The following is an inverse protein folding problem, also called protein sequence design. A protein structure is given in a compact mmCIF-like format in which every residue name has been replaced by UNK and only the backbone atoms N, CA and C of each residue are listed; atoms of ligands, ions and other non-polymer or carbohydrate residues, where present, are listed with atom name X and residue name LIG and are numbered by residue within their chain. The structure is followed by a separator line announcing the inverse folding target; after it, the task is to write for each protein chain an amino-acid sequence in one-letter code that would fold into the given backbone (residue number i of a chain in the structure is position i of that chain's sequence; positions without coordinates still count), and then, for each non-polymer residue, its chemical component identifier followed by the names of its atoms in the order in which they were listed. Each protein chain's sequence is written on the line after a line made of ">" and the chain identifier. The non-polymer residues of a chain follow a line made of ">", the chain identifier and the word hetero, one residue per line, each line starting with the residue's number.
data_IF_886212844490
#
_entry.id   IF_886212844490
#
_cell.length_a   1.000
_cell.length_b   1.000
_cell.length_c   1.000
_cell.angle_alpha   90.00
_cell.angle_beta   90.00
_cell.angle_gamma   90.00
#
_symmetry.space_group_name_H-M   'P 1'
#
loop_
_entity.id
_entity.type
_entity.pdbx_description
1 polymer ?
#
# COMPACT_ATOMS: atom_id res chain seq x y z
N UNK A 1 -12.57 -2.22 -8.71
CA UNK A 1 -11.68 -2.68 -8.05
C UNK A 1 -10.23 -2.25 -7.50
N UNK A 2 -9.45 -2.27 -8.06
CA UNK A 2 -7.77 -1.52 -8.07
C UNK A 2 -7.88 -0.17 -7.36
N UNK A 3 -8.34 0.51 -8.32
CA UNK A 3 -8.36 1.86 -8.16
C UNK A 3 -8.92 2.53 -7.13
N UNK A 4 -10.29 1.84 -6.58
CA UNK A 4 -11.03 1.97 -5.25
C UNK A 4 -10.03 1.88 -4.12
N UNK A 5 -9.67 0.65 -3.95
CA UNK A 5 -8.80 0.47 -2.87
C UNK A 5 -7.80 1.11 -2.71
N UNK A 6 -6.58 1.83 -3.74
CA UNK A 6 -5.52 2.78 -3.87
C UNK A 6 -6.20 3.85 -3.44
N UNK A 7 -7.54 4.43 -3.58
CA UNK A 7 -8.22 5.91 -3.90
C UNK A 7 -8.78 5.54 -1.91
N UNK A 8 -8.92 4.69 -1.70
CA UNK A 8 -9.14 4.87 0.01
C UNK A 8 -7.97 4.65 0.78
N UNK A 9 -6.69 4.04 0.97
CA UNK A 9 -5.28 4.16 1.10
C UNK A 9 -5.23 5.65 0.41
N UNK A 10 -5.17 6.21 -0.12
CA UNK A 10 -4.84 7.68 0.03
C UNK A 10 -5.46 8.65 0.53
N UNK A 11 -6.90 8.33 0.69
CA UNK A 11 -7.37 9.33 2.00
C UNK A 11 -7.19 8.66 3.54
N UNK A 12 -6.47 7.09 3.46
CA UNK A 12 -5.95 7.18 4.81
C UNK A 12 -4.63 7.61 5.07
N UNK A 13 -3.67 7.87 4.11
CA UNK A 13 -2.60 8.66 4.32
C UNK A 13 -2.98 10.42 4.81
N UNK A 14 -3.93 10.95 4.07
CA UNK A 14 -4.28 11.87 3.68
C UNK A 14 -4.48 12.51 5.42
N UNK A 15 -5.60 11.22 6.06
CA UNK A 15 -6.23 11.57 7.19
C UNK A 15 -5.27 11.54 8.52
N UNK A 16 -4.10 10.55 8.58
CA UNK A 16 -3.32 10.09 9.19
C UNK A 16 -2.35 11.52 9.69
N UNK A 17 -2.05 12.27 8.36
CA UNK A 17 -0.86 13.56 8.08
C UNK A 17 -1.32 14.30 9.73
N UNK A 18 -2.45 15.31 9.39
CA UNK A 18 -2.71 15.90 10.42
C UNK A 18 -2.84 15.03 12.12
N UNK A 19 -3.23 14.11 12.09
CA UNK A 19 -3.15 13.43 13.39
C UNK A 19 -1.96 13.48 13.85
N UNK A 20 -0.53 12.85 13.18
CA UNK A 20 0.42 12.52 13.89
C UNK A 20 1.01 13.46 14.07
N UNK A 21 1.02 15.16 13.18
CA UNK A 21 1.52 16.17 12.92
C UNK A 21 1.16 16.71 14.73
N UNK A 22 -0.10 16.30 14.91
CA UNK A 22 -0.04 17.14 15.92
C UNK A 22 0.35 16.80 17.47
N UNK A 23 0.25 15.28 17.67
CA UNK A 23 0.75 14.30 18.76
C UNK A 23 2.45 14.50 18.62
N UNK A 24 3.04 14.27 17.32
CA UNK A 24 4.75 15.05 16.84
C UNK A 24 5.17 16.38 17.94
N UNK A 25 4.30 17.20 18.34
CA UNK A 25 4.58 18.54 18.61
C UNK A 25 4.60 18.08 20.25
N UNK A 26 3.77 17.25 21.02
CA UNK A 26 3.44 16.45 22.44
C UNK A 26 4.71 15.47 22.72
N UNK A 27 4.94 14.69 21.77
CA UNK A 27 6.10 14.55 21.96
C UNK A 27 7.33 14.64 21.89
N UNK A 28 7.87 15.94 21.01
CA UNK A 28 9.51 17.09 21.39
C UNK A 28 9.08 17.33 22.51
N UNK A 29 8.12 17.58 23.46
CA UNK A 29 8.27 18.26 24.29
C UNK A 29 8.12 16.89 25.89
N UNK A 30 7.88 15.67 25.46
CA UNK A 30 8.05 14.88 26.50
C UNK A 30 9.55 14.11 26.13
N UNK A 31 9.78 14.16 25.15
CA UNK A 31 11.05 13.47 24.57
C UNK A 31 12.18 14.33 25.27
N UNK A 32 12.21 16.13 25.25
CA UNK A 32 12.82 16.83 25.88
C UNK A 32 12.54 16.54 27.59
N UNK A 33 11.31 16.26 28.83
CA UNK A 33 11.66 15.82 29.84
C UNK A 33 12.00 14.29 30.08
N UNK A 34 12.64 13.73 29.40
CA UNK A 34 13.08 12.20 29.01
C UNK A 34 12.18 11.60 29.68
N UNK A 35 10.83 11.30 29.49
CA UNK A 35 10.25 11.24 30.10
C UNK A 35 9.83 9.61 29.11
N UNK A 36 9.93 9.05 27.97
CA UNK A 36 10.21 8.27 27.43
C UNK A 36 10.95 8.11 25.83
N UNK A 37 10.93 6.95 25.87
CA UNK A 37 12.35 6.85 24.17
C UNK A 37 11.27 6.88 23.00
N UNK A 38 11.95 7.15 22.03
CA UNK A 38 11.11 7.84 20.38
C UNK A 38 10.64 6.50 20.03
N UNK A 39 11.14 5.45 20.50
CA UNK A 39 11.48 4.37 19.80
C UNK A 39 10.11 3.85 20.55
N UNK A 40 9.74 3.57 21.87
CA UNK A 40 8.83 3.23 22.11
C UNK A 40 7.16 4.01 21.66
N UNK A 41 7.08 4.82 21.95
CA UNK A 41 6.16 6.14 20.97
C UNK A 41 5.83 5.44 19.54
N UNK A 42 7.12 5.57 18.84
CA UNK A 42 6.82 5.21 17.61
C UNK A 42 5.99 3.39 17.03
N UNK A 43 6.53 2.45 17.93
CA UNK A 43 6.43 1.41 18.38
C UNK A 43 4.19 1.45 18.40
N UNK A 44 4.25 2.19 19.95
CA UNK A 44 2.55 2.30 19.65
C UNK A 44 1.76 3.07 19.06
N UNK A 45 2.37 3.81 18.66
CA UNK A 45 1.71 4.36 17.07
C UNK A 45 1.34 3.56 16.11
N UNK A 46 2.30 2.67 15.84
CA UNK A 46 2.43 1.81 14.79
C UNK A 46 1.40 0.79 15.24
N UNK A 47 1.44 0.41 16.40
CA UNK A 47 0.40 -0.76 16.97
C UNK A 47 -1.33 -0.34 17.15
N UNK A 48 -1.23 0.79 17.27
CA UNK A 48 -2.48 1.16 17.64
C UNK A 48 -3.57 1.56 16.19
N UNK A 49 -2.81 1.77 14.99
CA UNK A 49 -2.93 2.06 13.32
C UNK A 49 -3.69 0.70 13.13
N UNK A 50 -2.82 -0.78 13.37
CA UNK A 50 -3.23 -2.04 12.74
C UNK A 50 -4.79 -2.60 12.70
N UNK A 51 -5.24 -1.95 14.22
CA UNK A 51 -6.27 -2.72 14.55
C UNK A 51 -7.74 -1.89 13.69
N UNK A 52 -7.54 -1.03 13.70
CA UNK A 52 -8.66 0.47 12.80
C UNK A 52 -7.98 -0.04 11.37
N UNK A 53 -7.19 -0.44 10.77
CA UNK A 53 -6.65 -0.54 9.40
C UNK A 53 -7.56 -2.04 9.20
N UNK A 54 -7.34 -3.15 10.16
CA UNK A 54 -8.08 -4.19 9.86
C UNK A 54 -9.19 -3.94 9.77
N UNK A 55 -10.47 -3.46 11.05
CA UNK A 55 -11.59 -3.63 10.74
C UNK A 55 -11.69 -2.50 9.65
N UNK A 56 -11.38 -1.53 8.67
CA UNK A 56 -11.33 -1.19 7.85
C UNK A 56 -11.63 -1.80 6.73
N UNK A 57 -10.71 -2.90 6.52
CA UNK A 57 -10.28 -3.77 5.65
C UNK A 57 -11.49 -4.85 5.22
N UNK A 58 -11.60 -5.39 6.57
CA UNK A 58 -12.89 -6.18 7.06
C UNK A 58 -14.05 -5.65 6.26
N UNK A 59 -14.77 -4.25 6.46
CA UNK A 59 -15.78 -3.81 6.18
C UNK A 59 -15.75 -3.34 4.47
N UNK A 60 -14.49 -3.21 4.27
CA UNK A 60 -14.26 -2.86 2.93
C UNK A 60 -14.51 -4.65 1.63
N UNK A 61 -13.43 -5.46 2.27
CA UNK A 61 -13.69 -6.54 1.48
C UNK A 61 -14.99 -7.02 1.96
N UNK A 62 -16.20 -7.06 3.08
CA UNK A 62 -17.53 -7.77 2.99
C UNK A 62 -18.57 -7.12 2.08
N UNK A 63 -18.17 -5.40 1.78
CA UNK A 63 -19.11 -5.15 1.07
C UNK A 63 -18.48 -5.23 -0.64
N UNK A 64 -17.23 -5.32 -1.05
CA UNK A 64 -17.21 -5.40 -2.59
C UNK A 64 -16.81 -6.65 -2.92
N UNK A 65 -16.76 -7.37 -2.24
CA UNK A 65 -15.94 -8.90 -2.61
C UNK A 65 -17.84 -9.49 -3.24
N UNK A 66 -18.92 -9.33 -2.52
CA UNK A 66 -20.25 -9.71 -3.10
C UNK A 66 -20.66 -8.68 -4.40
N UNK A 67 -20.57 -7.29 -3.96
CA UNK A 67 -20.60 -6.80 -4.62
C UNK A 67 -20.25 -6.61 -6.55
N UNK A 68 -19.08 -6.83 -6.69
CA UNK A 68 -18.68 -7.10 -7.39
C UNK A 68 -18.76 -8.65 -8.18
N UNK A 69 -19.25 -9.21 -7.35
CA UNK A 69 -19.15 -10.96 -8.04
C UNK A 69 -18.10 -11.65 -8.10
N UNK A 70 -17.72 -11.93 -7.51
CA UNK A 70 -16.04 -12.77 -7.64
C UNK A 70 -16.73 -14.17 -7.11
N UNK A 71 -15.93 -14.59 -7.59
CA UNK A 71 -15.71 -16.34 -7.79
C UNK A 71 -15.78 -16.44 -5.98
N UNK A 72 -16.99 -17.06 -4.82
CA UNK A 72 -16.73 -17.48 -3.80
C UNK A 72 -15.91 -18.87 -3.60
N UNK A 73 -14.44 -18.60 -3.32
CA UNK A 73 -13.48 -19.45 -2.63
C UNK A 73 -12.95 -18.83 -1.30
N UNK A 74 -12.80 -19.66 -0.38
CA UNK A 74 -12.07 -19.16 0.97
C UNK A 74 -11.05 -18.72 0.23
N UNK A 75 -10.03 -19.05 0.17
CA UNK A 75 -9.02 -18.83 -0.37
C UNK A 75 -8.37 -17.79 -1.08
N UNK A 76 -9.51 -17.19 -1.83
CA UNK A 76 -9.81 -16.24 -2.89
C UNK A 76 -10.28 -14.60 -2.37
N UNK A 77 -11.11 -15.26 -1.23
CA UNK A 77 -11.26 -14.12 0.00
C UNK A 77 -9.98 -13.75 0.63
N UNK A 78 -9.48 -14.68 1.17
CA UNK A 78 -8.35 -14.57 1.68
C UNK A 78 -7.17 -13.49 1.77
N UNK A 79 -7.21 -14.04 0.19
CA UNK A 79 -5.80 -13.20 -0.47
C UNK A 79 -6.42 -11.69 -0.91
N UNK A 80 -7.97 -11.50 -1.32
CA UNK A 80 -8.05 -10.35 -1.47
C UNK A 80 -8.43 -9.44 0.14
N UNK A 81 -8.77 -9.76 1.14
CA UNK A 81 -8.64 -9.24 2.18
C UNK A 81 -6.85 -9.19 2.79
N UNK A 82 -6.17 -10.14 2.82
CA UNK A 82 -4.67 -9.63 3.10
C UNK A 82 -3.91 -8.87 2.09
N UNK A 83 -4.07 -8.66 0.47
CA UNK A 83 -3.50 -7.41 -0.06
C UNK A 83 -4.42 -6.18 -0.17
N UNK A 84 -5.54 -6.12 0.44
CA UNK A 84 -6.30 -4.88 0.66
C UNK A 84 -5.79 -4.42 2.15
N UNK A 85 -5.53 -5.20 2.92
CA UNK A 85 -5.26 -4.79 4.10
C UNK A 85 -3.77 -4.36 4.31
N UNK A 86 -2.71 -5.03 4.25
CA UNK A 86 -1.37 -4.71 3.24
C UNK A 86 -1.04 -3.23 3.08
N UNK A 87 -2.13 -2.96 1.98
CA UNK A 87 -2.36 -1.48 0.97
C UNK A 87 -2.55 -0.90 1.50
N UNK A 88 -3.62 -0.78 2.70
CA UNK A 88 -4.28 0.25 3.82
C UNK A 88 -3.15 0.39 5.10
N UNK A 89 -2.23 -0.19 5.07
CA UNK A 89 -1.26 -0.41 6.03
C UNK A 89 0.00 0.55 5.86
N UNK A 90 0.77 0.14 4.44
CA UNK A 90 1.44 0.94 3.78
C UNK A 90 1.49 2.18 3.89
N UNK A 91 -0.24 2.42 3.19
CA UNK A 91 -0.52 3.84 3.06
C UNK A 91 -0.68 5.15 4.48
N UNK A 92 -1.02 4.61 5.21
CA UNK A 92 -1.07 4.66 6.46
C UNK A 92 0.25 5.25 7.13
N UNK A 93 1.18 4.07 6.91
CA UNK A 93 2.51 4.16 7.02
C UNK A 93 3.49 5.15 6.93
N UNK A 94 3.00 4.84 5.51
CA UNK A 94 3.84 6.34 4.58
C UNK A 94 3.53 7.46 4.61
N UNK A 95 2.22 8.01 5.17
CA UNK A 95 1.52 9.08 5.70
C UNK A 95 2.23 9.18 7.02
N UNK A 96 2.51 8.91 8.27
CA UNK A 96 3.30 8.83 9.28
C UNK A 96 4.66 9.42 8.80
N UNK A 97 5.54 8.20 7.92
CA UNK A 97 6.68 8.66 7.47
C UNK A 97 7.13 10.43 7.54
N UNK A 98 5.91 10.24 6.22
CA UNK A 98 6.28 11.73 5.62
C UNK A 98 6.12 13.14 6.60
N UNK A 99 4.88 12.73 7.45
CA UNK A 99 5.10 13.78 8.57
C UNK A 99 6.24 13.72 9.86
N UNK A 100 6.78 12.46 9.77
CA UNK A 100 7.98 12.56 10.63
C UNK A 100 9.27 13.20 9.51
N UNK A 101 9.61 12.97 8.31
CA UNK A 101 10.53 13.79 7.95
C UNK A 101 10.41 15.13 7.10
N UNK A 102 9.29 15.76 7.55
CA UNK A 102 8.78 17.07 7.07
C UNK A 102 8.37 17.99 8.59
N UNK A 103 8.73 19.35 8.01
CA UNK A 103 8.35 20.62 9.50
C UNK A 103 6.65 20.72 9.53
N UNK A 104 6.35 20.71 8.61
CA UNK A 104 4.78 21.68 8.29
C UNK A 104 4.21 19.98 7.56
N UNK A 105 2.35 20.43 8.18
CA UNK A 105 1.91 19.99 7.56
C UNK A 105 1.39 20.03 6.51
N UNK A 106 1.79 21.38 5.84
CA UNK A 106 1.28 21.43 4.50
C UNK A 106 2.69 21.01 3.65
N UNK A 107 3.97 20.88 3.82
CA UNK A 107 4.63 20.24 3.21
C UNK A 107 4.99 18.94 2.77
N UNK A 108 3.98 18.12 4.29
CA UNK A 108 3.89 16.72 4.05
C UNK A 108 2.50 16.28 3.37
N UNK A 109 1.71 17.41 2.96
CA UNK A 109 0.54 16.70 2.43
C UNK A 109 0.97 17.26 0.70
N UNK A 110 1.66 18.05 0.42
CA UNK A 110 2.34 18.49 -0.91
C UNK A 110 3.33 17.31 -1.10
N UNK A 111 4.08 16.84 -0.46
CA UNK A 111 5.25 15.79 -0.32
C UNK A 111 4.21 14.27 -0.75
N UNK A 112 2.92 14.04 -0.10
CA UNK A 112 2.33 13.07 -0.24
C UNK A 112 1.43 13.18 -1.61
N UNK A 113 1.11 13.90 -1.93
CA UNK A 113 0.33 13.99 -2.74
C UNK A 113 1.13 14.09 -4.36
N UNK A 114 2.55 14.27 -4.17
CA UNK A 114 3.39 14.01 -5.45
C UNK A 114 4.01 12.29 -5.29
N UNK A 115 4.23 11.90 -4.20
CA UNK A 115 4.37 10.45 -4.09
C UNK A 115 3.41 9.80 -4.50
N UNK A 116 2.15 10.10 -4.18
CA UNK A 116 0.61 9.25 -4.98
C UNK A 116 0.87 9.45 -6.18
N UNK A 117 1.24 10.78 -7.26
CA UNK A 117 0.83 10.94 -8.31
C UNK A 117 2.33 9.20 -9.13
N UNK A 118 3.49 9.64 -8.84
CA UNK A 118 4.51 8.48 -9.42
C UNK A 118 3.98 7.41 -8.90
N UNK A 119 3.43 7.00 -7.42
CA UNK A 119 3.17 5.34 -7.61
C UNK A 119 1.88 5.30 -8.10
N UNK A 120 0.71 5.47 -8.78
CA UNK A 120 -0.09 5.45 -9.97
C UNK A 120 0.47 5.64 -10.84
N UNK A 121 1.91 6.52 -11.52
CA UNK A 121 1.83 6.30 -12.76
C UNK A 121 2.71 4.80 -12.90
N UNK A 122 3.44 4.32 -11.99
CA UNK A 122 4.18 2.95 -11.39
C UNK A 122 3.72 2.04 -11.73
N UNK A 123 2.17 1.82 -11.24
CA UNK A 123 1.45 1.44 -10.23
C UNK A 123 1.39 -0.31 -11.31
N UNK A 124 2.09 0.12 -12.58
CA UNK A 124 1.06 -0.81 -13.53
C UNK A 124 0.14 -1.07 -14.24
N UNK A 125 -0.87 -0.22 -13.53
CA UNK A 125 -2.52 -0.12 -14.17
C UNK A 125 -2.47 0.90 -14.98
N UNK A 126 -1.49 1.90 -15.36
CA UNK A 126 -1.86 2.87 -16.33
C UNK A 126 -0.50 2.88 -17.83
N UNK A 127 0.51 2.15 -16.97
CA UNK A 127 1.88 1.73 -17.54
C UNK A 127 2.42 0.51 -17.16
N UNK A 128 1.87 -0.64 -18.31
CA UNK A 128 2.07 -1.92 -18.08
C UNK A 128 3.50 -2.50 -17.79
N UNK A 129 4.36 -3.07 -16.52
CA UNK A 129 5.36 -3.08 -16.72
C UNK A 129 6.82 -3.46 -18.11
N UNK A 130 5.51 -4.33 -18.34
CA UNK A 130 6.57 -4.78 -20.06
C UNK A 130 6.66 -3.19 -20.75
N UNK A 131 5.81 -2.20 -20.98
CA UNK A 131 5.88 -0.97 -21.58
C UNK A 131 6.43 -0.56 -21.21
N UNK A 132 7.87 -0.25 -19.83
CA UNK A 132 8.13 0.93 -19.48
C UNK A 132 9.48 0.82 -19.50
N UNK A 133 10.38 1.84 -19.98
CA UNK A 133 11.67 1.82 -20.55
C UNK A 133 12.43 1.43 -19.34
N UNK A 134 13.57 0.54 -19.70
CA UNK A 134 14.70 -0.49 -19.03
C UNK A 134 15.26 0.14 -18.13
N UNK A 135 15.60 1.53 -18.20
CA UNK A 135 16.12 2.52 -16.93
C UNK A 135 15.45 3.01 -16.14
N UNK A 136 14.10 3.10 -16.12
CA UNK A 136 13.22 3.33 -15.19
C UNK A 136 12.09 2.23 -14.27
N UNK A 137 12.41 0.62 -14.83
CA UNK A 137 11.95 -0.35 -14.25
C UNK A 137 12.31 -0.85 -12.79
N UNK A 138 13.13 -0.05 -12.53
CA UNK A 138 13.03 -0.29 -11.09
C UNK A 138 12.14 0.31 -10.22
N UNK A 139 11.94 1.74 -10.86
CA UNK A 139 10.55 2.38 -9.96
C UNK A 139 9.54 1.52 -9.92
N UNK A 140 8.95 1.11 -11.31
CA UNK A 140 7.72 -0.16 -10.96
C UNK A 140 8.09 -1.64 -10.14
N UNK A 141 9.24 -2.08 -9.56
CA UNK A 141 9.68 -2.79 -8.66
C UNK A 141 9.44 -2.53 -7.10
N UNK A 142 10.05 -1.04 -7.21
CA UNK A 142 10.20 -0.38 -5.97
C UNK A 142 8.78 0.28 -5.54
N UNK A 143 7.52 -0.02 -6.42
CA UNK A 143 6.47 0.67 -5.71
C UNK A 143 5.75 0.01 -5.34
N UNK A 144 4.94 -0.06 -4.14
CA UNK A 144 4.11 -1.15 -3.33
C UNK A 144 3.03 -1.36 -4.01
N UNK A 145 2.55 -0.33 -5.03
CA UNK A 145 1.00 -0.02 -5.44
C UNK A 145 1.07 -1.40 -6.85
N UNK A 146 1.98 -1.26 -7.33
CA UNK A 146 2.84 -2.52 -8.50
C UNK A 146 2.11 -3.71 -7.88
N UNK A 147 2.82 -4.09 -6.84
CA UNK A 147 2.60 -5.26 -6.22
C UNK A 147 0.94 -5.75 -5.89
N UNK A 148 0.18 -4.77 -5.27
CA UNK A 148 -0.59 -4.78 -5.02
C UNK A 148 -1.28 -5.07 -5.73
N UNK A 149 -1.12 -4.22 -7.26
CA UNK A 149 -2.15 -4.78 -8.30
C UNK A 149 -1.76 -6.09 -9.25
N UNK A 150 -0.62 -6.56 -8.72
CA UNK A 150 -0.40 -8.27 -9.10
C UNK A 150 -0.94 -9.20 -8.25
N UNK A 151 -0.83 -8.71 -6.69
CA UNK A 151 -1.74 -9.78 -5.76
C UNK A 151 -3.05 -9.61 -6.25
N UNK A 152 -3.76 -8.52 -6.35
CA UNK A 152 -5.64 -8.40 -6.43
C UNK A 152 -5.89 -9.29 -7.75
N UNK A 153 -4.74 -9.23 -8.64
CA UNK A 153 -5.15 -9.83 -9.97
C UNK A 153 -4.96 -10.92 -10.38
N UNK A 154 -3.98 -11.75 -9.98
CA UNK A 154 -3.36 -12.84 -9.70
C UNK A 154 -4.30 -13.59 -8.50
N UNK A 155 -4.63 -13.09 -7.77
CA UNK A 155 -5.36 -14.10 -6.83
C UNK A 155 -6.70 -14.30 -7.26
N UNK A 156 -7.33 -13.35 -8.08
CA UNK A 156 -8.52 -13.67 -8.24
C UNK A 156 -8.52 -14.30 -10.04
N UNK A 157 -7.70 -13.98 -10.69
CA UNK A 157 -7.84 -14.49 -11.92
C UNK A 157 -6.62 -15.33 -12.52
N UNK A 158 -5.66 -15.59 -11.60
CA UNK A 158 -4.39 -16.30 -12.27
C UNK A 158 -4.78 -17.94 -12.01
N UNK A 159 -5.43 -18.30 -11.73
CA UNK A 159 -6.21 -19.89 -11.65
C UNK A 159 -7.32 -20.28 -12.58
N UNK A 160 -8.22 -19.13 -13.97
CA UNK A 160 -8.89 -19.17 -14.26
C UNK A 160 -8.83 -19.12 -15.91
N UNK A 161 -9.24 -20.25 -16.23
CA UNK A 161 -8.61 -20.88 -17.97
C UNK A 161 -9.88 -20.51 -18.84
N UNK A 162 -10.73 -19.71 -18.97
CA UNK A 162 -11.80 -19.54 -19.18
C UNK A 162 -10.62 -18.89 -20.94
N UNK A 163 -11.82 -19.07 -21.69
CA UNK A 163 -11.19 -18.11 -23.39
C UNK A 163 -12.41 -17.11 -23.16
N UNK A 164 -11.74 -16.00 -23.91
CA UNK A 164 -11.94 -14.54 -23.82
C UNK A 164 -11.54 -14.09 -24.40
N UNK A 165 -12.10 -13.31 -25.41
CA UNK A 165 -11.72 -12.96 -26.94
C UNK A 165 -11.38 -11.78 -26.69
N UNK A 166 -10.08 -11.25 -26.66
CA UNK A 166 -9.09 -10.11 -26.26
C UNK A 166 -8.82 -9.90 -28.21
N UNK A 167 -8.64 -8.37 -28.41
CA UNK A 167 -8.28 -8.20 -29.67
C UNK A 167 -8.47 -8.75 -30.84
N UNK A 168 -9.39 -9.83 -31.07
CA UNK A 168 -9.71 -10.45 -31.88
C UNK A 168 -8.97 -11.91 -31.92
N UNK A 169 -8.55 -12.42 -30.93
CA UNK A 169 -7.73 -13.69 -30.82
C UNK A 169 -8.47 -14.19 -29.26
N UNK A 170 -8.54 -15.95 -29.33
CA UNK A 170 -9.54 -16.07 -28.35
C UNK A 170 -8.33 -16.71 -27.52
N UNK A 171 -8.01 -16.62 -26.17
CA UNK A 171 -7.08 -16.48 -25.11
C UNK A 171 -7.31 -16.36 -23.78
N UNK A 172 -6.83 -17.71 -22.68
CA UNK A 172 -7.21 -17.45 -21.59
C UNK A 172 -6.53 -16.75 -20.39
N UNK A 173 -7.68 -16.71 -19.66
CA UNK A 173 -7.39 -14.94 -18.41
C UNK A 173 -5.97 -14.93 -18.20
N UNK A 174 -5.49 -16.27 -18.02
CA UNK A 174 -4.05 -16.42 -17.47
C UNK A 174 -3.42 -16.27 -18.10
N UNK A 175 -3.35 -16.74 -19.46
CA UNK A 175 -2.06 -16.33 -20.72
C UNK A 175 -2.07 -14.82 -21.02
N UNK A 176 -3.48 -13.78 -20.87
CA UNK A 176 -3.36 -12.81 -20.99
C UNK A 176 -2.87 -11.59 -20.10
N UNK A 177 -2.91 -12.44 -18.80
CA UNK A 177 -2.32 -11.68 -17.61
C UNK A 177 -0.85 -11.62 -17.44
N UNK A 178 0.21 -13.17 -18.48
CA UNK A 178 1.20 -13.24 -18.83
C UNK A 178 1.61 -12.57 -19.57
N UNK A 179 1.14 -12.48 -20.79
CA UNK A 179 1.66 -11.51 -21.80
C UNK A 179 1.50 -10.04 -21.89
N UNK A 180 0.68 -9.97 -21.30
CA UNK A 180 0.20 -8.12 -21.25
C UNK A 180 1.30 -7.63 -19.86
N UNK A 181 0.96 -8.17 -18.83
CA UNK A 181 1.59 -7.81 -17.39
C UNK A 181 2.50 -8.34 -16.97
N UNK A 182 2.66 -9.81 -16.96
CA UNK A 182 4.06 -10.79 -16.75
C UNK A 182 3.25 -11.18 -15.67
N UNK A 183 2.65 -11.28 -14.99
CA UNK A 183 2.11 -11.72 -14.07
C UNK A 183 1.97 -13.83 -14.20
N UNK A 184 2.46 -14.20 -12.96
CA UNK A 184 2.10 -15.88 -13.20
C UNK A 184 1.39 -16.01 -11.70
N UNK A 185 1.10 -17.25 -11.98
CA UNK A 185 0.37 -17.65 -10.74
C UNK A 185 0.86 -17.91 -9.04
N UNK A 186 2.17 -18.42 -10.08
CA UNK A 186 3.37 -18.90 -8.67
C UNK A 186 4.35 -18.20 -7.99
N UNK A 187 4.13 -16.61 -8.56
CA UNK A 187 4.48 -16.12 -7.88
C UNK A 187 3.95 -15.21 -6.72
N UNK A 188 2.36 -15.95 -6.64
CA UNK A 188 1.66 -15.20 -5.37
C UNK A 188 2.31 -15.24 -3.96
N UNK A 189 3.27 -16.45 -3.43
CA UNK A 189 3.73 -16.07 -2.48
C UNK A 189 4.98 -14.89 -1.99
N UNK A 190 5.67 -14.74 -3.27
CA UNK A 190 6.70 -13.85 -3.38
C UNK A 190 5.60 -12.53 -3.16
N UNK A 191 4.46 -12.09 -3.69
CA UNK A 191 4.04 -10.89 -3.63
C UNK A 191 3.23 -11.14 -2.53
N UNK A 192 3.45 -12.24 -1.58
CA UNK A 192 2.73 -11.96 -0.39
C UNK A 192 3.72 -10.94 0.70
N UNK A 193 5.03 -11.49 0.39
CA UNK A 193 6.19 -11.52 1.22
C UNK A 193 6.31 -9.64 0.90
N UNK A 194 6.63 -9.78 0.41
CA UNK A 194 7.20 -8.23 -0.26
C UNK A 194 5.59 -7.03 0.07
N UNK A 195 4.99 -7.26 -0.42
CA UNK A 195 3.40 -6.70 0.15
C UNK A 195 3.45 -6.30 1.58
N UNK A 196 3.46 -7.20 2.66
CA UNK A 196 4.03 -7.92 3.73
C UNK A 196 5.52 -7.12 4.22
N UNK A 197 6.09 -6.99 3.62
CA UNK A 197 7.33 -6.39 4.26
C UNK A 197 7.47 -4.39 3.55
N UNK A 198 6.85 -3.85 3.05
CA UNK A 198 6.49 -2.62 2.87
C UNK A 198 6.22 -1.73 3.86
N UNK A 199 4.85 -2.06 4.60
CA UNK A 199 4.46 -1.65 5.85
C UNK A 199 5.46 -1.70 7.29
N UNK A 200 6.13 -2.35 6.74
CA UNK A 200 7.19 -3.02 8.35
C UNK A 200 8.37 -1.95 7.90
N UNK A 201 9.19 -1.85 7.05
CA UNK A 201 9.74 -1.37 6.38
C UNK A 201 9.63 0.39 6.63
N UNK A 202 8.44 0.91 5.98
CA UNK A 202 7.66 2.10 6.61
C UNK A 202 7.86 2.22 8.16
N UNK A 203 7.25 1.13 8.48
CA UNK A 203 7.00 1.93 10.35
C UNK A 203 8.33 1.62 10.90
N UNK A 204 9.22 0.66 10.20
CA UNK A 204 10.61 1.35 10.65
C UNK A 204 11.31 2.42 10.47
N UNK A 205 11.46 2.74 8.99
CA UNK A 205 11.97 4.54 8.58
C UNK A 205 10.99 5.24 9.47
N UNK A 206 9.90 5.67 10.03
CA UNK A 206 9.17 6.32 10.52
C UNK A 206 9.74 6.44 11.95
N UNK A 207 10.28 4.94 12.49
CA UNK A 207 10.45 5.40 13.65
C UNK A 207 11.91 5.53 14.23
N UNK A 208 12.76 5.55 13.45
CA UNK A 208 14.16 5.87 12.89
C UNK A 208 14.14 7.59 12.50
N UNK A 209 13.17 7.89 11.73
CA UNK A 209 12.91 9.50 11.88
C UNK A 209 12.87 9.93 12.99
N UNK A 210 11.59 9.54 13.62
CA UNK A 210 10.74 10.33 14.61
C UNK A 210 12.72 10.84 15.81
N UNK A 211 12.91 9.43 15.63
CA UNK A 211 14.22 9.20 16.60
C UNK A 211 15.16 10.43 16.59
N UNK A 212 15.67 10.38 15.57
CA UNK A 212 16.79 11.49 14.87
C UNK A 212 16.18 13.54 14.37
N UNK A 213 14.94 12.97 14.10
CA UNK A 213 14.41 14.49 13.65
C UNK A 213 13.89 15.15 14.94
N UNK A 214 14.28 16.54 14.56
CA UNK A 214 14.18 17.26 15.28
C UNK A 214 13.87 18.85 15.11
N UNK A 215 12.19 19.11 14.67
CA UNK A 215 12.21 20.45 13.93
C UNK A 215 11.84 22.03 14.69
N UNK A 216 12.22 21.41 16.16
CA UNK A 216 11.88 23.02 17.31
C UNK A 216 13.13 23.09 17.51
N UNK A 217 14.12 23.73 16.81
CA UNK A 217 14.88 24.77 17.16
C UNK A 217 14.19 25.83 18.40
#
# INVERSE_FOLDING_TARGET
>A
MYIAVIFLGINNCSTVIPYVATERTVLYREKFATMYSPWAYSFAQVTMEIPYVLLQAFIYVAITYPTIGYYWSTSKVFWYFYATFCTFLYFVFLGMLLVSMTPSVEVASILSTTIYTILNLFSGFLLPGKKIPKWWIWCYYLCPTSWSLYGFLTSQYGDIDKEILIFGELKTISSFLEDYYGFRHDHLGIVAVVLGAFPVAFAFLFAYCIGKSNFKR
#
